data_IF_189596538661
#
_entry.id   IF_189596538661
#
_cell.length_a   1.000
_cell.length_b   1.000
_cell.length_c   1.000
_cell.angle_alpha   90.00
_cell.angle_beta   90.00
_cell.angle_gamma   90.00
#
_symmetry.space_group_name_H-M   'P 1'
#
loop_
_entity.id
_entity.type
_entity.pdbx_description
1 polymer ?
#
# COMPACT_ATOMS: atom_id res chain seq x y z
N UNK A 1 4.45 -22.89 3.76
CA UNK A 1 4.29 -22.47 2.93
C UNK A 1 3.82 -21.19 3.35
N UNK A 2 4.19 -20.06 2.79
CA UNK A 2 3.06 -18.88 2.81
C UNK A 2 2.02 -18.77 2.14
N UNK A 3 0.87 -17.92 2.88
CA UNK A 3 -1.06 -18.32 2.31
C UNK A 3 -1.02 -17.12 1.05
N UNK A 4 0.21 -16.82 0.70
CA UNK A 4 -0.37 -15.14 -0.20
C UNK A 4 0.87 -15.11 -1.25
N UNK A 5 0.24 -15.07 -2.30
CA UNK A 5 1.23 -15.54 -3.60
C UNK A 5 1.26 -13.72 -4.07
N UNK A 6 1.68 -13.22 -3.51
CA UNK A 6 1.57 -11.32 -4.06
C UNK A 6 2.35 -11.37 -5.13
N UNK A 7 4.00 -11.84 -5.36
CA UNK A 7 4.74 -11.53 -6.40
C UNK A 7 3.95 -11.21 -7.51
N UNK A 8 2.96 -12.89 -7.76
CA UNK A 8 2.40 -13.54 -8.87
C UNK A 8 1.47 -12.63 -9.35
N UNK A 9 0.15 -12.64 -8.12
CA UNK A 9 -0.73 -10.70 -8.10
C UNK A 9 -0.03 -9.58 -8.87
N UNK A 10 1.09 -8.87 -8.53
CA UNK A 10 1.60 -7.85 -8.94
C UNK A 10 2.07 -8.18 -10.47
N UNK A 11 2.61 -9.26 -10.76
CA UNK A 11 2.64 -9.87 -12.17
C UNK A 11 1.43 -9.80 -13.14
N UNK A 12 0.32 -10.13 -12.62
CA UNK A 12 -1.02 -9.44 -13.23
C UNK A 12 -1.59 -8.63 -13.45
N UNK A 13 -1.46 -7.69 -12.21
CA UNK A 13 -1.93 -6.39 -12.20
C UNK A 13 -0.71 -5.50 -13.00
N UNK A 14 0.66 -5.89 -13.32
CA UNK A 14 1.41 -5.09 -14.58
C UNK A 14 0.46 -5.53 -15.67
N UNK A 15 0.29 -6.72 -15.38
CA UNK A 15 -0.38 -6.77 -17.19
C UNK A 15 -1.55 -5.78 -17.46
N UNK A 16 -2.00 -6.12 -16.78
CA UNK A 16 -3.58 -5.49 -16.67
C UNK A 16 -3.27 -4.00 -16.98
N UNK A 17 -2.13 -3.28 -16.19
CA UNK A 17 -2.02 -1.90 -16.24
C UNK A 17 -1.45 -1.41 -17.46
N UNK A 18 -0.42 -2.19 -18.26
CA UNK A 18 0.28 -1.91 -19.50
C UNK A 18 -1.06 -2.30 -20.58
N UNK A 19 -2.23 -2.75 -20.54
CA UNK A 19 -3.07 -2.61 -21.14
C UNK A 19 -4.14 -1.27 -21.38
N UNK A 20 -4.34 -1.30 -19.75
CA UNK A 20 -5.28 -0.50 -19.65
C UNK A 20 -4.27 1.23 -19.51
N UNK A 21 -3.28 1.30 -19.59
CA UNK A 21 -2.20 2.53 -18.89
C UNK A 21 -3.20 4.10 -18.21
N UNK A 22 -3.50 3.50 -16.88
CA UNK A 22 -4.16 4.69 -16.48
C UNK A 22 -3.22 5.65 -15.89
N UNK A 23 -3.22 7.06 -16.08
CA UNK A 23 -2.20 8.23 -15.65
C UNK A 23 -1.71 7.78 -13.77
N UNK A 24 -2.76 7.64 -13.01
CA UNK A 24 -2.90 7.20 -11.55
C UNK A 24 -3.64 6.58 -11.07
N UNK A 25 -3.11 5.92 -9.90
CA UNK A 25 -3.66 4.29 -9.59
C UNK A 25 -3.96 4.52 -7.87
N UNK A 26 -5.02 4.21 -7.43
CA UNK A 26 -4.97 4.12 -6.16
C UNK A 26 -5.26 2.51 -5.65
N UNK A 27 -4.70 2.65 -4.50
CA UNK A 27 -4.52 1.78 -4.03
C UNK A 27 -4.32 1.25 -2.48
N UNK A 28 -5.46 0.29 -2.11
CA UNK A 28 -5.69 0.11 -0.88
C UNK A 28 -4.82 -1.65 0.00
N UNK A 29 -4.36 -1.61 1.02
CA UNK A 29 -4.06 -3.09 1.59
C UNK A 29 -2.80 -3.61 1.15
N UNK A 30 -1.82 -1.90 0.50
CA UNK A 30 -0.36 -2.30 -0.08
C UNK A 30 0.59 -2.68 1.26
N UNK A 31 0.52 -3.89 2.04
CA UNK A 31 0.85 -4.62 3.05
C UNK A 31 2.25 -4.58 3.15
N UNK A 32 3.16 -4.09 4.87
CA UNK A 32 4.62 -4.30 4.66
C UNK A 32 4.51 -5.29 5.79
N UNK A 33 5.12 -6.32 5.61
CA UNK A 33 5.27 -8.01 6.24
C UNK A 33 6.62 -7.73 6.88
N UNK A 34 7.26 -7.54 8.02
CA UNK A 34 8.27 -7.73 8.53
C UNK A 34 8.46 -8.90 9.84
N UNK A 35 9.30 -9.60 9.86
CA UNK A 35 9.66 -10.99 11.18
C UNK A 35 11.16 -10.81 11.31
N UNK A 36 11.25 -11.35 12.95
CA UNK A 36 12.33 -11.35 13.66
C UNK A 36 12.38 -11.68 14.83
N UNK A 37 13.76 -12.23 15.36
CA UNK A 37 13.54 -12.56 17.09
C UNK A 37 12.67 -11.81 17.71
N UNK A 38 11.82 -12.53 19.03
CA UNK A 38 11.07 -11.67 19.70
C UNK A 38 11.57 -10.33 20.47
N UNK A 39 12.49 -10.04 21.07
CA UNK A 39 13.45 -9.17 21.12
C UNK A 39 14.45 -8.39 20.21
N UNK A 40 14.30 -9.09 18.40
CA UNK A 40 15.54 -8.70 18.06
C UNK A 40 14.86 -7.70 16.77
N UNK A 41 15.78 -7.15 16.17
CA UNK A 41 15.49 -6.20 14.62
C UNK A 41 14.13 -7.33 13.83
N UNK A 42 13.31 -6.22 13.11
CA UNK A 42 12.47 -6.87 12.42
C UNK A 42 13.35 -7.12 10.63
N UNK A 43 13.32 -7.63 10.04
CA UNK A 43 13.47 -7.65 8.83
C UNK A 43 12.55 -7.56 7.77
N UNK A 44 12.29 -7.36 6.50
CA UNK A 44 11.27 -7.28 5.62
C UNK A 44 11.32 -8.21 5.07
N UNK A 45 9.86 -8.92 5.30
CA UNK A 45 9.67 -10.45 4.11
C UNK A 45 9.01 -10.27 2.98
N UNK A 46 7.98 -9.49 3.11
CA UNK A 46 7.37 -8.65 1.72
C UNK A 46 6.89 -7.31 2.21
N UNK A 47 7.30 -6.33 0.96
CA UNK A 47 6.82 -5.13 0.87
C UNK A 47 5.87 -5.30 -0.50
N UNK A 48 4.40 -4.82 -0.03
CA UNK A 48 3.73 -5.02 -1.83
C UNK A 48 3.94 -3.82 -2.52
N UNK A 49 3.89 -3.01 -1.95
CA UNK A 49 4.34 -1.60 -2.75
C UNK A 49 5.94 -1.53 -3.67
N UNK A 50 6.89 -2.21 -2.86
CA UNK A 50 8.22 -2.43 -3.60
C UNK A 50 7.81 -3.54 -5.00
N UNK A 51 7.53 -4.54 -4.76
CA UNK A 51 6.89 -5.94 -5.05
C UNK A 51 6.33 -5.37 -6.79
N UNK A 52 5.28 -4.69 -6.37
CA UNK A 52 4.13 -3.78 -7.28
C UNK A 52 5.20 -3.15 -8.44
N UNK A 53 6.05 -2.42 -7.74
CA UNK A 53 6.60 -0.80 -8.59
C UNK A 53 7.92 -1.40 -9.34
N UNK A 54 8.12 -3.05 -8.33
CA UNK A 54 9.55 -3.58 -9.78
C UNK A 54 9.22 -4.41 -10.67
N UNK A 55 7.93 -4.68 -10.58
CA UNK A 55 6.89 -5.53 -11.46
C UNK A 55 6.19 -4.61 -12.67
N UNK A 56 6.13 -3.43 -12.17
CA UNK A 56 5.77 -2.28 -13.36
C UNK A 56 7.14 -2.15 -14.12
N UNK A 57 7.72 -1.92 -13.32
CA UNK A 57 9.20 -1.80 -14.47
C UNK A 57 9.34 -2.42 -14.72
N UNK A 58 9.33 -3.93 -14.78
CA UNK A 58 9.76 -5.01 -15.48
C UNK A 58 9.00 -5.21 -16.99
N UNK A 59 7.21 -4.82 -16.69
CA UNK A 59 6.39 -4.55 -17.63
C UNK A 59 6.77 -3.35 -18.64
N UNK A 60 7.59 -2.37 -18.33
CA UNK A 60 8.05 -1.05 -19.04
C UNK A 60 7.09 -0.13 -18.72
N UNK A 61 6.47 0.07 -17.23
CA UNK A 61 5.35 0.84 -16.72
C UNK A 61 6.62 1.41 -15.54
N UNK A 62 6.59 2.93 -15.67
CA UNK A 62 6.94 3.77 -15.03
C UNK A 62 6.18 4.42 -13.97
N UNK A 63 5.96 4.07 -12.59
CA UNK A 63 5.25 5.10 -11.83
C UNK A 63 5.76 4.82 -10.59
N UNK A 64 5.93 6.11 -10.32
CA UNK A 64 5.90 6.07 -8.51
C UNK A 64 5.14 6.42 -7.43
N UNK A 65 5.21 6.30 -6.12
CA UNK A 65 4.34 6.33 -5.13
C UNK A 65 4.08 8.39 -5.34
N UNK A 66 2.88 8.82 -5.21
CA UNK A 66 2.64 9.79 -4.88
C UNK A 66 2.28 10.53 -3.87
N UNK A 67 1.67 9.62 -2.69
CA UNK A 67 0.98 9.74 -1.94
C UNK A 67 1.14 8.31 -1.29
N UNK A 68 1.29 7.72 0.49
CA UNK A 68 1.56 6.88 1.30
C UNK A 68 1.22 6.83 2.42
N UNK A 69 -0.01 6.96 2.85
CA UNK A 69 -0.72 6.37 3.83
C UNK A 69 -0.26 5.17 4.93
N UNK A 70 -0.04 5.41 5.95
CA UNK A 70 -0.11 4.13 6.82
C UNK A 70 -1.43 4.25 7.97
N UNK A 71 -2.38 3.59 7.51
CA UNK A 71 -3.73 3.19 8.31
C UNK A 71 -3.42 1.86 9.37
N UNK A 72 -2.40 1.73 10.07
CA UNK A 72 -2.24 1.02 11.07
C UNK A 72 -1.05 0.14 11.26
N UNK A 73 -0.39 -0.26 11.88
CA UNK A 73 0.37 -1.15 12.83
C UNK A 73 0.59 -2.26 13.84
N UNK A 74 0.69 -3.27 13.54
CA UNK A 74 0.13 -4.69 15.11
C UNK A 74 1.97 -5.20 14.35
N UNK A 75 2.15 -5.41 15.68
CA UNK A 75 2.82 -6.73 16.16
C UNK A 75 3.07 -7.23 17.11
N UNK A 76 2.90 -9.14 16.46
CA UNK A 76 2.69 -9.98 17.62
C UNK A 76 3.60 -10.88 17.81
N UNK A 77 3.98 -11.51 18.62
CA UNK A 77 4.39 -12.93 18.45
C UNK A 77 4.06 -14.13 17.93
N UNK A 78 4.90 -14.62 17.15
CA UNK A 78 4.67 -16.01 15.93
C UNK A 78 4.99 -17.18 16.27
N UNK A 79 5.94 -17.21 17.41
CA UNK A 79 6.27 -18.10 18.40
C UNK A 79 6.93 -17.90 19.37
N UNK A 80 7.36 -18.45 20.07
CA UNK A 80 8.23 -18.91 21.43
C UNK A 80 9.69 -17.91 21.36
N UNK A 81 9.71 -17.90 19.78
CA UNK A 81 11.21 -16.94 19.64
C UNK A 81 11.00 -16.36 18.99
N UNK A 82 10.01 -15.99 17.89
CA UNK A 82 9.87 -14.83 16.95
C UNK A 82 8.69 -14.28 17.20
N UNK A 83 8.81 -12.97 16.23
CA UNK A 83 7.57 -11.94 16.24
C UNK A 83 7.23 -11.43 14.69
N UNK A 84 5.84 -11.31 14.30
CA UNK A 84 5.65 -10.49 12.85
C UNK A 84 5.53 -9.53 13.03
N UNK A 85 5.70 -8.31 12.19
CA UNK A 85 4.93 -7.03 11.98
C UNK A 85 4.39 -6.58 10.36
N UNK A 86 2.66 -6.35 10.76
CA UNK A 86 2.20 -5.99 9.72
C UNK A 86 1.93 -4.47 9.86
N UNK A 87 2.22 -3.82 8.64
CA UNK A 87 1.97 -2.36 8.66
C UNK A 87 0.84 -2.35 7.33
N UNK A 88 -0.43 -1.60 7.45
CA UNK A 88 -1.27 -1.35 6.64
C UNK A 88 -0.88 -0.19 6.29
N UNK A 89 -1.01 0.00 4.64
CA UNK A 89 -0.64 1.31 3.76
C UNK A 89 -1.42 1.10 2.35
N UNK A 90 -1.98 2.40 2.44
CA UNK A 90 -2.88 2.68 1.61
C UNK A 90 -1.80 3.79 0.63
N UNK A 91 -2.02 3.44 -1.14
CA UNK A 91 -0.74 4.55 -1.95
C UNK A 91 -1.69 5.11 -2.89
N UNK A 92 -1.14 6.19 -3.47
CA UNK A 92 -1.61 6.61 -5.03
C UNK A 92 -0.33 6.48 -5.85
N UNK A 93 -0.33 6.03 -6.89
CA UNK A 93 0.76 5.30 -7.73
C UNK A 93 0.54 6.60 -8.75
N UNK A 94 1.31 7.44 -9.47
CA UNK A 94 1.22 7.97 -10.57
C UNK A 94 2.24 7.90 -11.62
N UNK A 95 2.40 7.33 -12.61
CA UNK A 95 3.45 7.50 -14.11
C UNK A 95 4.26 8.67 -13.98
N UNK A 96 5.62 7.88 -13.96
CA UNK A 96 7.12 8.75 -14.05
C UNK A 96 6.80 10.33 -15.15
N UNK A 97 6.81 11.44 -14.81
CA UNK A 97 6.84 12.34 -15.50
C UNK A 97 5.36 13.61 -15.40
N UNK A 98 4.82 12.92 -14.63
CA UNK A 98 3.60 13.84 -14.64
C UNK A 98 3.72 14.53 -13.10
N UNK A 99 3.38 16.06 -13.30
CA UNK A 99 3.09 16.76 -12.71
C UNK A 99 2.48 16.56 -11.73
N UNK A 100 2.96 16.59 -10.34
CA UNK A 100 1.91 16.12 -9.05
C UNK A 100 1.97 17.60 -7.66
N UNK A 101 1.24 18.00 -7.73
CA UNK A 101 0.87 18.74 -6.48
C UNK A 101 0.06 18.58 -4.89
N UNK A 102 -0.12 19.12 -4.24
CA UNK A 102 -0.95 19.10 -2.73
C UNK A 102 -1.04 17.63 -2.71
N UNK A 103 -0.28 16.63 -2.98
CA UNK A 103 -0.45 15.22 -1.64
C UNK A 103 -0.34 15.11 -0.41
N UNK A 104 -1.69 14.24 0.40
CA UNK A 104 -2.14 14.82 1.14
C UNK A 104 -2.58 13.09 1.60
N UNK A 105 -2.39 12.78 3.08
CA UNK A 105 -2.66 11.77 3.46
C UNK A 105 -3.10 11.79 4.76
N UNK A 106 -4.08 11.35 5.47
CA UNK A 106 -5.18 11.68 6.68
C UNK A 106 -5.95 10.70 7.20
N UNK A 107 -5.95 10.53 8.38
CA UNK A 107 -6.84 9.30 9.29
C UNK A 107 -8.13 9.87 9.37
N UNK A 108 -9.17 8.53 9.35
CA UNK A 108 -10.49 9.22 9.82
C UNK A 108 -10.46 8.96 11.52
N UNK A 109 -10.84 10.03 12.33
CA UNK A 109 -11.41 9.91 13.44
C UNK A 109 -11.99 8.48 13.78
N UNK A 110 -12.88 7.53 12.72
CA UNK A 110 -14.00 6.48 13.26
C UNK A 110 -12.39 5.34 12.79
N UNK A 111 -12.63 4.69 13.68
CA UNK A 111 -11.53 3.15 13.73
C UNK A 111 -11.97 1.77 13.16
N UNK A 112 -11.96 0.97 12.46
CA UNK A 112 -12.30 -0.73 12.61
C UNK A 112 -11.51 -1.12 13.80
N UNK A 113 -12.66 -1.64 14.31
CA UNK A 113 -12.53 -2.41 15.39
C UNK A 113 -13.28 -3.80 15.57
N UNK A 114 -12.15 -4.95 15.39
CA UNK A 114 -12.44 -6.35 15.92
C UNK A 114 -12.18 -6.68 16.97
N UNK A 115 -12.99 -7.75 17.54
CA UNK A 115 -12.38 -8.72 18.85
C UNK A 115 -12.27 -10.05 18.25
N UNK A 116 -11.10 -10.93 18.64
CA UNK A 116 -10.87 -12.23 18.51
C UNK A 116 -11.84 -13.23 19.04
N UNK A 117 -12.05 -14.33 18.82
CA UNK A 117 -12.46 -15.13 19.82
C UNK A 117 -11.50 -15.17 21.32
N UNK A 118 -10.70 -14.81 21.31
CA UNK A 118 -10.00 -14.62 22.50
C UNK A 118 -10.03 -13.59 23.49
N UNK A 119 -11.22 -12.75 23.25
CA UNK A 119 -11.22 -11.36 23.32
C UNK A 119 -10.34 -10.51 23.19
N UNK A 120 -9.45 -10.55 22.09
CA UNK A 120 -8.28 -9.45 22.17
C UNK A 120 -9.11 -8.46 20.61
N UNK A 121 -9.02 -7.16 20.91
CA UNK A 121 -9.43 -6.35 20.52
C UNK A 121 -8.59 -5.88 19.80
N UNK A 122 -8.38 -5.48 18.45
CA UNK A 122 -7.50 -4.70 17.06
C UNK A 122 -8.63 -3.64 16.80
N UNK A 123 -7.60 -2.58 16.51
CA UNK A 123 -8.37 -1.50 16.23
C UNK A 123 -7.43 -0.94 15.27
N UNK A 124 -7.72 -0.45 13.69
CA UNK A 124 -6.94 -0.19 12.83
C UNK A 124 -7.57 1.52 12.77
N UNK A 125 -6.80 2.26 12.67
CA UNK A 125 -7.04 3.50 11.31
C UNK A 125 -7.95 3.06 10.49
N UNK A 126 -8.48 3.96 9.70
CA UNK A 126 -8.73 4.38 8.30
C UNK A 126 -8.49 5.77 7.93
N UNK A 127 -8.58 5.55 6.52
CA UNK A 127 -7.73 7.09 5.75
C UNK A 127 -8.03 7.17 4.49
N UNK A 128 -7.47 8.12 3.77
CA UNK A 128 -7.44 8.64 2.51
C UNK A 128 -6.20 9.66 2.12
N UNK A 129 -5.67 9.10 1.27
CA UNK A 129 -4.85 9.98 0.69
C UNK A 129 -5.76 10.59 -0.82
N UNK A 130 -5.06 11.81 -1.03
CA UNK A 130 -5.43 12.07 -2.37
C UNK A 130 -4.05 13.40 -3.02
N UNK A 131 -3.92 13.25 -4.19
CA UNK A 131 -3.06 13.86 -5.41
C UNK A 131 -3.84 15.21 -6.05
N UNK A 132 -3.03 15.89 -6.74
CA UNK A 132 -3.65 16.61 -7.95
C UNK A 132 -2.49 16.88 -8.56
N UNK A 133 -3.23 15.97 -10.04
CA UNK A 133 -2.15 16.06 -10.78
C UNK A 133 -2.47 16.52 -12.13
N UNK A 134 -1.63 16.93 -12.88
CA UNK A 134 -1.82 17.38 -14.59
C UNK A 134 -2.03 16.03 -15.58
N UNK A 135 -3.04 15.55 -15.84
CA UNK A 135 -2.95 14.42 -17.42
C UNK A 135 -2.64 14.88 -18.63
N UNK A 136 -2.00 13.55 -18.91
CA UNK A 136 -1.02 14.21 -20.67
C UNK A 136 -2.04 14.74 -21.38
N UNK A 137 -1.39 15.62 -22.20
CA UNK A 137 -2.21 16.34 -23.07
C UNK A 137 -3.11 17.14 -22.56
N UNK A 138 -3.44 17.53 -21.28
CA UNK A 138 -4.85 18.02 -21.06
C UNK A 138 -4.17 19.40 -19.90
N UNK A 139 -4.36 20.74 -20.18
CA UNK A 139 -3.82 21.42 -18.96
C UNK A 139 -4.44 21.73 -17.91
N UNK A 140 -5.65 20.99 -17.88
CA UNK A 140 -6.71 20.76 -16.58
C UNK A 140 -6.20 20.16 -15.08
N UNK A 141 -6.10 20.65 -14.23
CA UNK A 141 -5.58 19.43 -13.10
C UNK A 141 -6.85 18.79 -12.73
N UNK A 142 -6.41 17.59 -12.22
CA UNK A 142 -7.40 17.15 -12.10
C UNK A 142 -7.08 16.62 -10.38
N UNK A 143 -7.47 16.12 -9.03
CA UNK A 143 -7.64 16.09 -8.13
C UNK A 143 -8.29 14.27 -8.31
N UNK A 144 -6.87 13.31 -7.68
CA UNK A 144 -7.07 11.51 -7.69
C UNK A 144 -7.00 11.81 -6.27
N UNK A 145 -8.11 10.49 -5.29
CA UNK A 145 -8.43 10.73 -3.99
C UNK A 145 -8.54 8.90 -4.02
N UNK A 146 -7.96 8.08 -2.73
CA UNK A 146 -8.26 7.17 -2.78
C UNK A 146 -8.53 6.83 -0.97
N UNK A 147 -9.60 6.17 -0.92
CA UNK A 147 -10.21 5.87 0.54
C UNK A 147 -10.42 4.66 0.80
N UNK A 148 -9.85 4.29 2.50
CA UNK A 148 -10.29 3.04 3.18
C UNK A 148 -11.09 3.34 4.21
N UNK A 149 -12.51 2.87 4.05
CA UNK A 149 -13.00 3.02 5.07
C UNK A 149 -13.34 2.00 6.21
#
# INVERSE_FOLDING_TARGET
MVATDFPSRARAISRLLRNERPEAIGLQEVALWRKGPLGGPLHTTYDFLDILLRELRRAGLHYRAAAVDTTGTITLPISATERASFTNRDAILVEDGLPVTNAQSHLYAAKFSFTTPFGVTFSFPRGWSAVDIVLKGKPARVRVATTHL
#
